data_IF_359786244172
#
_entry.id   IF_359786244172
#
_cell.length_a   1.000
_cell.length_b   1.000
_cell.length_c   1.000
_cell.angle_alpha   90.00
_cell.angle_beta   90.00
_cell.angle_gamma   90.00
#
_symmetry.space_group_name_H-M   'P 1'
#
loop_
_entity.id
_entity.type
_entity.pdbx_description
1 polymer ?
#
# COMPACT_ATOMS: atom_id res chain seq x y z
N UNK A 1 4.83 33.86 35.91
CA UNK A 1 4.14 32.62 36.55
C UNK A 1 2.73 31.97 35.08
N UNK A 2 2.33 33.17 34.78
CA UNK A 2 1.03 33.28 33.66
C UNK A 2 1.52 32.91 32.29
N UNK A 3 3.40 33.02 31.87
CA UNK A 3 3.71 32.77 30.22
C UNK A 3 3.96 30.96 30.18
N UNK A 4 4.43 30.47 31.22
CA UNK A 4 4.22 29.00 30.94
C UNK A 4 3.23 27.94 31.07
N UNK A 5 1.87 28.19 31.00
CA UNK A 5 0.83 27.47 31.33
C UNK A 5 0.43 27.77 29.31
N UNK A 6 0.65 29.39 29.00
CA UNK A 6 0.22 29.34 27.49
C UNK A 6 0.81 28.68 26.74
N UNK A 7 2.13 28.54 26.21
CA UNK A 7 3.20 27.74 25.76
C UNK A 7 2.75 25.74 26.11
N UNK A 8 2.10 25.15 27.14
CA UNK A 8 1.58 24.11 27.25
C UNK A 8 0.78 23.94 26.07
N UNK A 9 -0.50 25.18 26.07
CA UNK A 9 -1.66 24.87 25.81
C UNK A 9 -1.59 25.13 24.52
N UNK A 10 -0.94 25.43 23.68
CA UNK A 10 -0.41 25.64 21.89
C UNK A 10 0.10 24.00 21.99
N UNK A 11 0.47 23.55 22.44
CA UNK A 11 1.32 22.48 21.91
C UNK A 11 0.71 21.21 21.67
N UNK A 12 -0.36 21.39 23.16
CA UNK A 12 -1.51 20.03 22.99
C UNK A 12 -2.64 20.10 21.47
N UNK A 13 -2.74 21.49 21.30
CA UNK A 13 -3.70 21.83 20.10
C UNK A 13 -3.18 21.64 19.15
N UNK A 14 -1.59 22.00 18.62
CA UNK A 14 -1.20 21.67 17.59
C UNK A 14 -0.83 19.70 17.23
N UNK A 15 -0.65 18.84 18.31
CA UNK A 15 -0.84 17.85 18.06
C UNK A 15 -2.19 16.71 18.00
N UNK A 16 -3.59 17.53 18.41
CA UNK A 16 -4.94 17.09 18.13
C UNK A 16 -5.23 17.36 16.53
N UNK A 17 -4.54 18.74 15.90
CA UNK A 17 -4.94 18.81 14.56
C UNK A 17 -4.28 18.14 13.34
N UNK A 18 -2.68 17.30 13.61
CA UNK A 18 -2.37 16.35 12.94
C UNK A 18 -2.95 14.88 12.62
N UNK A 19 -3.57 14.32 13.71
CA UNK A 19 -4.31 13.15 13.92
C UNK A 19 -5.86 13.31 13.09
N UNK A 20 -6.36 14.32 12.51
CA UNK A 20 -7.59 14.76 12.09
C UNK A 20 -7.37 14.62 10.50
N UNK A 21 -6.22 14.98 10.02
CA UNK A 21 -6.02 14.94 8.54
C UNK A 21 -5.79 13.79 8.13
N UNK A 22 -5.78 12.57 7.96
CA UNK A 22 -5.85 11.20 7.71
C UNK A 22 -7.29 10.35 8.24
N UNK A 23 -8.36 10.71 8.87
CA UNK A 23 -9.24 9.97 9.63
C UNK A 23 -10.23 9.79 8.43
N UNK A 24 -10.63 10.61 7.84
CA UNK A 24 -12.10 10.63 6.76
C UNK A 24 -11.73 10.11 5.18
N UNK A 25 -12.52 9.11 5.16
CA UNK A 25 -12.07 8.45 3.45
C UNK A 25 -12.81 9.78 2.72
N UNK A 26 -12.29 9.92 1.24
CA UNK A 26 -12.88 11.53 0.58
C UNK A 26 -13.91 10.99 -0.11
N UNK A 27 -15.37 11.05 -0.44
CA UNK A 27 -16.79 10.74 -1.10
C UNK A 27 -15.88 10.09 -2.27
N UNK A 28 -16.66 9.30 -2.79
CA UNK A 28 -16.45 8.85 -4.48
C UNK A 28 -16.49 9.62 -5.66
N UNK A 29 -17.44 10.79 -5.01
CA UNK A 29 -17.37 11.64 -6.06
C UNK A 29 -16.08 12.19 -6.07
N UNK A 30 -15.48 12.87 -4.70
CA UNK A 30 -14.28 13.74 -4.84
C UNK A 30 -13.01 13.23 -4.59
N UNK A 31 -13.20 11.89 -5.39
CA UNK A 31 -11.64 10.93 -5.58
C UNK A 31 -11.05 11.71 -6.92
N UNK A 32 -9.91 11.71 -6.53
CA UNK A 32 -9.11 12.15 -7.37
C UNK A 32 -8.79 11.23 -8.50
N UNK A 33 -8.59 12.15 -10.14
CA UNK A 33 -9.18 10.81 -11.11
C UNK A 33 -7.70 10.02 -11.27
N UNK A 34 -6.37 10.69 -10.29
CA UNK A 34 -5.22 9.78 -11.12
C UNK A 34 -4.91 8.82 -9.68
N UNK A 35 -5.74 8.81 -8.71
CA UNK A 35 -5.87 7.74 -7.72
C UNK A 35 -6.16 6.28 -8.38
N UNK A 36 -5.70 5.66 -7.72
CA UNK A 36 -6.30 3.99 -7.64
C UNK A 36 -8.16 3.82 -8.05
N UNK A 37 -7.99 3.22 -9.29
CA UNK A 37 -9.66 2.86 -9.85
C UNK A 37 -10.08 1.39 -8.98
N UNK A 38 -11.21 1.47 -8.80
CA UNK A 38 -11.29 0.78 -7.82
C UNK A 38 -12.20 -0.27 -9.23
N UNK A 39 -11.98 -1.58 -8.97
CA UNK A 39 -12.55 -2.95 -9.32
C UNK A 39 -13.19 -3.55 -8.97
N UNK A 40 -14.37 -4.34 -9.67
CA UNK A 40 -14.92 -5.39 -9.08
C UNK A 40 -14.97 -7.04 -10.12
N UNK A 41 -14.62 -8.33 -9.10
CA UNK A 41 -13.91 -9.31 -9.48
C UNK A 41 -14.23 -10.56 -8.39
N UNK A 42 -15.29 -11.18 -9.44
CA UNK A 42 -15.23 -12.32 -7.97
C UNK A 42 -14.24 -13.04 -7.43
N UNK A 43 -14.34 -13.12 -5.86
CA UNK A 43 -13.18 -13.64 -5.09
C UNK A 43 -11.60 -12.30 -5.39
N UNK A 44 -11.82 -10.86 -5.43
CA UNK A 44 -10.87 -10.53 -5.43
C UNK A 44 -11.66 -8.96 -4.70
N UNK A 45 -11.73 -9.43 -3.51
CA UNK A 45 -12.45 -8.01 -2.34
C UNK A 45 -11.18 -6.45 -2.35
N UNK A 46 -11.83 -5.58 -2.56
CA UNK A 46 -11.16 -4.53 -2.49
C UNK A 46 -9.95 -3.98 -3.17
N UNK A 47 -10.51 -4.75 -4.90
CA UNK A 47 -9.71 -4.82 -6.08
C UNK A 47 -9.45 -3.35 -6.55
N UNK A 48 -8.14 -2.74 -6.72
CA UNK A 48 -8.28 -1.61 -7.38
C UNK A 48 -7.03 -1.54 -8.06
N UNK A 49 -7.01 -1.39 -9.31
CA UNK A 49 -6.24 -0.93 -10.34
C UNK A 49 -5.34 0.10 -9.87
N UNK A 50 -4.10 0.63 -9.16
CA UNK A 50 -3.29 1.39 -9.25
C UNK A 50 -2.30 1.98 -10.44
N UNK A 51 -2.04 1.56 -11.60
CA UNK A 51 -1.34 1.28 -12.90
C UNK A 51 -1.61 -0.09 -13.90
N UNK A 52 -1.05 0.33 -15.13
CA UNK A 52 -0.48 -1.11 -15.84
C UNK A 52 -0.28 -2.05 -15.11
N UNK A 53 0.92 -1.80 -14.13
CA UNK A 53 2.07 -2.58 -13.57
C UNK A 53 1.73 -3.21 -12.44
N UNK A 54 0.63 -2.76 -11.75
CA UNK A 54 0.13 -2.82 -10.23
C UNK A 54 -1.42 -3.38 -9.97
N UNK A 55 -2.28 -3.83 -9.50
CA UNK A 55 -2.90 -3.82 -8.78
C UNK A 55 -3.00 -4.39 -7.44
N UNK A 56 -3.72 -4.37 -6.65
CA UNK A 56 -4.15 -4.46 -4.76
C UNK A 56 -5.34 -4.80 -4.49
N UNK A 57 -5.37 -5.92 -4.07
CA UNK A 57 -6.31 -6.37 -3.36
C UNK A 57 -6.64 -6.44 -1.62
N UNK A 58 -7.49 -7.24 -0.90
CA UNK A 58 -7.92 -7.82 0.34
C UNK A 58 -7.53 -9.32 -0.29
N UNK A 59 -7.29 -10.16 0.27
CA UNK A 59 -6.89 -11.48 0.48
C UNK A 59 -7.97 -12.40 -0.74
N UNK A 60 -7.16 -12.72 -1.66
CA UNK A 60 -8.03 -13.49 -2.85
C UNK A 60 -8.55 -14.55 -2.09
N UNK A 61 -9.80 -15.09 -2.75
CA UNK A 61 -10.33 -16.67 -2.72
C UNK A 61 -9.59 -16.97 -3.88
N UNK A 62 -9.82 -18.91 -3.71
CA UNK A 62 -9.44 -19.63 -4.83
C UNK A 62 -10.16 -19.26 -6.18
N UNK A 63 -11.46 -18.81 -5.94
CA UNK A 63 -11.80 -18.22 -7.44
C UNK A 63 -11.00 -16.84 -7.68
N UNK A 64 -10.87 -16.34 -6.75
CA UNK A 64 -10.11 -14.81 -7.02
C UNK A 64 -8.65 -15.18 -7.55
N UNK A 65 -8.04 -16.03 -7.35
CA UNK A 65 -6.88 -16.57 -7.55
C UNK A 65 -6.87 -16.71 -9.39
N UNK A 66 -7.97 -17.97 -9.23
CA UNK A 66 -8.23 -18.01 -10.74
C UNK A 66 -8.56 -16.95 -11.83
N UNK A 67 -9.14 -15.94 -11.15
CA UNK A 67 -9.39 -15.19 -12.12
C UNK A 67 -8.70 -13.96 -11.83
N UNK A 68 -7.20 -13.98 -11.91
CA UNK A 68 -6.49 -13.05 -11.85
C UNK A 68 -5.44 -13.09 -13.42
N UNK A 69 -6.08 -14.29 -14.05
CA UNK A 69 -5.47 -14.52 -15.86
C UNK A 69 -6.06 -12.88 -16.59
N UNK A 70 -7.62 -13.36 -16.19
CA UNK A 70 -7.82 -12.48 -16.75
C UNK A 70 -7.75 -10.78 -16.47
N UNK A 71 -7.05 -10.82 -15.31
CA UNK A 71 -6.69 -9.22 -15.07
C UNK A 71 -4.94 -9.05 -16.04
N UNK A 72 -4.56 -10.34 -16.68
CA UNK A 72 -2.99 -10.57 -17.40
C UNK A 72 -1.77 -10.78 -15.92
N UNK A 73 -2.14 -10.76 -14.60
CA UNK A 73 -1.38 -10.68 -13.86
C UNK A 73 -0.51 -11.84 -14.26
N UNK A 74 0.71 -11.85 -13.36
CA UNK A 74 1.96 -12.49 -13.55
C UNK A 74 2.89 -12.71 -12.35
N UNK A 75 2.52 -11.93 -11.47
CA UNK A 75 3.06 -12.15 -10.31
C UNK A 75 2.06 -11.93 -9.28
N UNK A 76 1.83 -12.68 -8.14
CA UNK A 76 1.05 -12.41 -6.87
C UNK A 76 2.36 -12.12 -5.64
N UNK A 77 2.26 -11.12 -5.05
CA UNK A 77 2.77 -10.51 -3.78
C UNK A 77 1.60 -10.48 -2.73
N UNK A 78 1.87 -11.42 -2.07
CA UNK A 78 1.70 -11.50 -0.53
C UNK A 78 2.42 -10.95 0.92
N UNK A 79 1.58 -10.15 1.50
CA UNK A 79 2.34 -9.49 2.64
C UNK A 79 1.90 -9.77 4.22
N UNK A 80 1.39 -10.55 3.78
CA UNK A 80 1.03 -11.28 5.46
C UNK A 80 2.05 -11.74 6.09
N UNK A 81 2.42 -11.94 7.40
CA UNK A 81 3.64 -12.77 7.96
C UNK A 81 3.17 -14.30 8.13
N UNK A 82 1.65 -14.38 8.75
CA UNK A 82 1.57 -15.55 9.30
C UNK A 82 0.78 -16.41 8.10
N UNK A 83 0.53 -16.33 7.10
CA UNK A 83 -0.02 -16.96 5.85
C UNK A 83 0.22 -17.09 4.34
N UNK A 84 0.33 -18.38 3.70
CA UNK A 84 0.99 -18.43 2.88
C UNK A 84 -0.06 -18.54 1.63
N UNK A 85 -0.39 -18.42 0.29
CA UNK A 85 -0.97 -18.71 -1.02
C UNK A 85 -0.41 -19.91 -1.82
N UNK A 86 0.61 -19.93 -1.59
CA UNK A 86 1.06 -21.39 -2.43
C UNK A 86 0.25 -22.35 -2.63
N UNK A 87 -0.39 -23.15 -1.39
CA UNK A 87 -1.54 -23.76 -1.97
C UNK A 87 -2.68 -23.20 -2.38
N UNK A 88 -2.98 -21.85 -2.95
CA UNK A 88 -3.86 -21.53 -3.43
C UNK A 88 -3.34 -20.61 -5.12
N UNK A 89 -1.91 -20.51 -5.38
CA UNK A 89 -1.92 -20.21 -6.61
C UNK A 89 -2.07 -21.48 -7.54
N UNK A 90 -1.90 -22.75 -7.48
CA UNK A 90 -1.95 -23.84 -8.10
C UNK A 90 -0.94 -24.17 -9.47
N UNK A 91 -1.14 -24.62 -10.44
CA UNK A 91 -0.35 -25.03 -11.37
C UNK A 91 -0.69 -23.66 -12.23
N UNK A 92 -1.24 -22.67 -12.31
CA UNK A 92 -1.63 -21.62 -13.07
C UNK A 92 -0.65 -21.01 -13.63
N UNK A 93 0.23 -21.13 -13.32
CA UNK A 93 1.69 -20.79 -13.59
C UNK A 93 2.22 -19.21 -13.25
N UNK A 94 1.08 -18.68 -12.23
CA UNK A 94 1.15 -16.99 -11.83
C UNK A 94 2.69 -17.32 -10.57
N UNK A 95 3.39 -16.66 -10.95
CA UNK A 95 4.54 -16.32 -10.25
C UNK A 95 4.38 -15.82 -8.29
N UNK A 96 4.98 -16.36 -7.44
CA UNK A 96 4.53 -16.02 -5.78
C UNK A 96 5.91 -15.52 -5.18
N UNK A 97 5.42 -14.61 -5.10
CA UNK A 97 6.17 -13.60 -3.56
C UNK A 97 5.54 -13.70 -2.56
N UNK A 98 6.39 -14.36 -1.33
CA UNK A 98 5.98 -13.50 -0.07
C UNK A 98 6.88 -12.92 0.53
N UNK A 99 6.59 -11.63 0.69
CA UNK A 99 7.34 -10.83 1.89
C UNK A 99 6.60 -10.54 3.19
N UNK A 100 6.96 -11.26 4.27
CA UNK A 100 6.63 -11.43 5.76
C UNK A 100 6.74 -10.16 6.35
N UNK A 101 6.12 -9.10 5.90
CA UNK A 101 5.50 -7.36 6.01
C UNK A 101 4.98 -7.87 7.63
N UNK A 102 5.62 -7.06 8.75
CA UNK A 102 4.82 -7.05 10.05
C UNK A 102 4.10 -5.34 9.76
N UNK A 103 2.94 -5.35 10.33
CA UNK A 103 2.13 -4.09 10.33
C UNK A 103 2.40 -3.14 11.28
N UNK A 104 3.26 -3.66 12.42
CA UNK A 104 3.78 -2.71 13.48
C UNK A 104 5.40 -2.58 13.14
N UNK A 105 6.28 -3.04 11.91
CA UNK A 105 7.28 -3.16 11.79
C UNK A 105 7.70 -3.02 10.64
N UNK A 106 7.50 -1.95 9.59
CA UNK A 106 7.90 -1.77 8.34
C UNK A 106 9.62 -1.95 8.27
N UNK A 107 9.84 -2.87 7.21
CA UNK A 107 11.27 -2.73 7.01
C UNK A 107 11.99 -2.24 5.68
N UNK A 108 12.71 -1.46 5.89
CA UNK A 108 13.27 -0.91 4.33
C UNK A 108 13.04 -1.92 3.05
N UNK A 109 13.74 -3.20 3.73
CA UNK A 109 14.16 -4.65 2.60
C UNK A 109 12.53 -4.89 2.44
N UNK A 110 11.31 -4.86 2.60
CA UNK A 110 10.27 -5.28 2.23
C UNK A 110 9.89 -4.02 1.01
N UNK A 111 10.30 -2.91 1.40
CA UNK A 111 10.17 -2.09 0.28
C UNK A 111 11.31 -1.82 -1.22
N UNK A 112 11.80 -2.12 -0.64
CA UNK A 112 13.08 -2.78 -1.94
C UNK A 112 12.33 -3.87 -2.55
N UNK A 113 12.47 -5.36 -1.96
CA UNK A 113 12.22 -5.86 -2.67
C UNK A 113 10.85 -6.48 -3.41
N UNK A 114 10.04 -5.64 -2.63
CA UNK A 114 8.76 -5.29 -3.41
C UNK A 114 8.75 -4.48 -4.74
N UNK A 115 9.18 -3.21 -4.76
CA UNK A 115 9.47 -2.61 -5.62
C UNK A 115 11.15 -3.01 -7.00
N UNK A 116 11.51 -4.29 -6.41
CA UNK A 116 11.69 -4.93 -7.20
C UNK A 116 11.43 -5.45 -8.65
N UNK A 117 10.30 -6.16 -7.56
CA UNK A 117 9.41 -7.24 -8.38
C UNK A 117 8.17 -7.16 -9.15
N UNK A 118 7.97 -5.04 -9.05
CA UNK A 118 6.79 -4.37 -9.29
C UNK A 118 7.08 -3.89 -10.60
N UNK A 119 8.70 -3.35 -10.69
CA UNK A 119 9.25 -3.03 -11.31
C UNK A 119 9.97 -3.38 -13.19
N UNK A 120 10.15 -5.06 -12.59
CA UNK A 120 10.33 -5.97 -13.68
C UNK A 120 9.93 -6.54 -14.32
N UNK A 121 9.40 -6.09 -15.78
CA UNK A 121 8.75 -6.42 -16.99
C UNK A 121 8.50 -7.52 -16.83
N UNK A 122 8.97 -8.45 -16.75
CA UNK A 122 8.71 -10.31 -16.71
C UNK A 122 7.88 -10.39 -15.66
N UNK A 123 7.82 -9.38 -14.95
CA UNK A 123 7.07 -9.98 -13.62
C UNK A 123 5.70 -9.63 -13.25
N UNK A 124 5.40 -8.88 -14.11
CA UNK A 124 4.64 -7.36 -14.36
C UNK A 124 3.47 -7.81 -15.65
N UNK A 125 2.41 -7.97 -15.18
CA UNK A 125 1.53 -7.24 -14.09
C UNK A 125 1.60 -7.77 -12.93
N UNK A 126 1.51 -7.01 -11.51
CA UNK A 126 1.56 -7.23 -9.89
C UNK A 126 -0.02 -7.36 -9.32
N UNK A 127 -0.29 -8.32 -8.98
CA UNK A 127 -1.10 -8.11 -7.81
C UNK A 127 -0.68 -8.06 -6.09
N UNK A 128 -0.46 -7.31 -5.39
CA UNK A 128 -0.14 -7.08 -4.48
C UNK A 128 -1.03 -7.30 -3.44
N UNK A 129 -1.16 -7.92 -2.23
CA UNK A 129 -2.16 -8.17 -1.54
C UNK A 129 -1.98 -8.12 0.07
N UNK A 130 -2.79 -8.19 0.70
CA UNK A 130 -2.37 -8.71 2.67
C UNK A 130 -3.83 -8.87 3.34
N UNK A 131 -4.09 -8.73 4.32
CA UNK A 131 -5.34 -9.37 4.67
C UNK A 131 -6.26 -8.74 4.42
N UNK A 132 -6.90 -7.27 4.89
CA UNK A 132 -7.63 -6.21 3.93
C UNK A 132 -7.65 -5.63 2.81
N UNK A 133 -6.34 -5.88 2.26
CA UNK A 133 -5.83 -4.59 1.31
C UNK A 133 -5.62 -3.38 1.64
N UNK A 134 -5.83 -3.12 3.02
CA UNK A 134 -5.91 -1.47 3.35
C UNK A 134 -3.99 -1.35 3.87
N UNK A 135 -3.97 -1.89 5.39
CA UNK A 135 -2.62 -1.01 5.68
C UNK A 135 -1.10 -1.53 4.92
N UNK A 136 -0.93 -2.60 5.35
CA UNK A 136 0.84 -3.27 4.14
C UNK A 136 0.31 -2.96 3.34
N UNK A 137 -0.86 -3.73 2.46
CA UNK A 137 -1.01 -2.88 0.69
C UNK A 137 -1.05 -1.62 0.43
N UNK A 138 -1.63 -0.60 1.29
CA UNK A 138 -1.16 0.46 1.69
C UNK A 138 -0.12 1.19 1.48
N UNK A 139 0.89 0.92 2.14
CA UNK A 139 2.02 0.89 2.39
C UNK A 139 2.75 0.86 1.37
N UNK A 140 2.51 -0.81 0.79
CA UNK A 140 3.87 -0.83 -0.36
C UNK A 140 3.03 -0.38 -1.93
N UNK A 141 1.66 0.23 -1.63
CA UNK A 141 1.22 0.87 -2.64
C UNK A 141 1.95 2.75 -2.64
N UNK A 142 1.81 3.06 -1.64
CA UNK A 142 2.66 4.26 -1.12
C UNK A 142 3.73 4.89 -1.44
N UNK A 143 4.55 3.77 -1.19
CA UNK A 143 5.89 3.18 -1.79
C UNK A 143 6.10 3.51 -3.60
N UNK A 144 5.14 2.69 -3.63
CA UNK A 144 5.39 2.38 -5.15
C UNK A 144 5.16 4.19 -6.43
N UNK A 145 3.45 5.13 -5.79
CA UNK A 145 3.77 6.27 -6.09
C UNK A 145 4.75 7.04 -5.89
N UNK A 146 5.50 7.14 -4.34
CA UNK A 146 6.65 7.75 -4.62
C UNK A 146 7.52 7.62 -5.65
N UNK A 147 8.52 6.37 -5.20
CA UNK A 147 9.65 6.06 -5.84
C UNK A 147 9.55 5.70 -7.33
N UNK A 148 8.64 5.30 -7.94
CA UNK A 148 8.05 4.82 -9.60
C UNK A 148 7.70 5.87 -9.94
N UNK A 149 6.19 6.31 -9.83
CA UNK A 149 5.41 7.57 -10.21
C UNK A 149 5.87 9.41 -9.95
N UNK A 150 7.12 9.45 -8.93
CA UNK A 150 6.96 10.37 -8.86
C UNK A 150 6.40 11.53 -7.55
N UNK A 151 5.62 10.98 -6.92
CA UNK A 151 3.85 11.36 -6.35
C UNK A 151 5.10 12.05 -4.73
N UNK A 152 4.38 13.08 -4.37
CA UNK A 152 5.04 13.44 -2.88
C UNK A 152 4.27 12.40 -2.26
N UNK A 153 5.74 12.54 -0.98
CA UNK A 153 5.25 11.54 0.33
C UNK A 153 3.35 11.69 0.93
N UNK A 154 2.88 13.18 0.83
CA UNK A 154 1.86 14.00 1.07
C UNK A 154 0.63 13.31 0.63
N UNK A 155 0.89 13.29 -0.87
CA UNK A 155 -0.45 12.77 -1.95
C UNK A 155 0.10 11.48 -1.96
N UNK A 156 0.93 10.46 -1.66
CA UNK A 156 0.62 9.05 -1.44
C UNK A 156 0.14 8.70 -0.31
N UNK A 157 0.12 9.39 0.74
CA UNK A 157 0.07 9.08 2.18
C UNK A 157 -2.03 9.53 2.05
N UNK A 158 -1.97 10.72 1.71
CA UNK A 158 -3.64 10.66 1.14
C UNK A 158 -3.97 9.79 -0.06
N UNK A 159 -3.43 9.19 -0.95
CA UNK A 159 -4.20 8.35 -1.45
C UNK A 159 -4.79 7.31 -0.06
N UNK A 160 -3.77 6.65 0.28
CA UNK A 160 -3.52 5.44 1.08
C UNK A 160 -4.51 5.34 2.31
N UNK A 161 -4.76 6.51 3.22
CA UNK A 161 -5.35 7.21 4.36
C UNK A 161 -6.58 7.04 3.69
N UNK A 162 -7.36 7.88 2.54
CA UNK A 162 -8.41 8.37 1.98
C UNK A 162 -9.49 8.18 1.25
N UNK A 163 -8.25 6.83 0.40
CA UNK A 163 -8.40 6.09 -0.81
C UNK A 163 -10.08 5.35 -1.24
N UNK A 164 -10.24 5.55 0.12
CA UNK A 164 -11.64 4.34 0.33
C UNK A 164 -11.40 2.92 0.49
N UNK A 165 -10.29 2.10 0.55
CA UNK A 165 -9.23 1.47 1.01
C UNK A 165 -9.36 0.45 2.43
N UNK A 166 -9.84 1.16 3.49
CA UNK A 166 -10.34 0.84 4.47
C UNK A 166 -8.62 1.09 5.75
N UNK A 167 -8.13 2.51 5.24
CA UNK A 167 -6.75 1.84 6.17
C UNK A 167 -6.95 2.21 7.83
N UNK A 168 -6.45 1.60 8.37
CA UNK A 168 -7.31 1.47 10.04
C UNK A 168 -5.91 1.99 10.57
N UNK A 169 -6.51 3.52 11.67
CA UNK A 169 -5.93 4.45 12.15
C UNK A 169 -4.75 4.14 12.75
N UNK A 170 -5.31 2.76 13.61
CA UNK A 170 -3.87 2.05 14.75
C UNK A 170 -2.78 1.79 14.19
N UNK A 171 -2.24 2.15 12.64
CA UNK A 171 -1.12 1.88 12.23
C UNK A 171 -1.18 2.83 11.55
N UNK A 172 -0.35 3.67 12.46
CA UNK A 172 -0.15 5.41 12.32
C UNK A 172 1.60 5.02 11.67
N UNK A 173 2.17 4.41 12.66
CA UNK A 173 3.53 3.71 12.57
C UNK A 173 3.96 3.64 10.77
N UNK A 174 2.87 3.30 10.09
CA UNK A 174 3.32 3.08 8.82
C UNK A 174 3.44 4.25 7.97
N UNK A 175 2.52 5.71 8.75
CA UNK A 175 2.23 6.98 7.72
C UNK A 175 4.24 7.18 8.66
N UNK A 176 3.99 7.33 9.91
CA UNK A 176 5.18 7.60 10.07
C UNK A 176 6.58 7.51 9.61
N UNK A 177 6.30 5.88 9.24
CA UNK A 177 7.40 5.16 8.62
C UNK A 177 7.91 5.63 6.77
N UNK A 178 6.71 5.81 6.06
CA UNK A 178 7.10 5.82 4.81
C UNK A 178 7.17 7.73 5.21
N UNK A 179 7.04 8.37 5.83
CA UNK A 179 7.79 10.41 5.74
C UNK A 179 9.05 9.89 6.56
N UNK A 180 9.73 9.01 6.94
CA UNK A 180 10.66 8.85 7.55
C UNK A 180 11.81 8.17 6.26
N UNK A 181 11.01 7.61 5.04
CA UNK A 181 12.18 7.08 3.97
C UNK A 181 13.18 7.71 3.55
N UNK A 182 13.95 7.43 3.31
CA UNK A 182 15.13 7.89 2.34
C UNK A 182 14.62 7.29 0.91
N UNK A 183 13.64 8.33 -0.01
CA UNK A 183 13.53 7.46 -1.28
C UNK A 183 14.50 7.06 -1.98
N UNK A 184 15.39 7.89 -2.06
CA UNK A 184 16.54 8.00 -3.24
C UNK A 184 17.16 6.67 -2.96
N UNK A 185 18.11 6.59 -1.52
CA UNK A 185 18.52 5.34 -1.29
C UNK A 185 17.41 3.96 -1.45
N UNK A 186 16.12 4.27 -1.13
CA UNK A 186 15.33 3.18 -2.03
C UNK A 186 15.60 2.60 -3.10
N UNK A 187 15.49 3.69 -3.74
CA UNK A 187 15.02 3.43 -5.45
C UNK A 187 16.58 2.86 -6.20
N UNK A 188 17.74 3.58 -5.52
CA UNK A 188 19.11 2.67 -5.43
C UNK A 188 19.00 1.46 -5.38
N UNK A 189 18.66 1.14 -4.44
CA UNK A 189 18.82 -0.11 -4.37
C UNK A 189 18.34 -1.56 -4.86
N UNK A 190 16.88 -0.61 -5.09
CA UNK A 190 15.92 -1.44 -5.95
C UNK A 190 16.11 -1.55 -7.70
N UNK A 191 17.25 -0.42 -7.67
CA UNK A 191 17.63 -0.60 -9.33
C UNK A 191 16.82 0.42 -10.41
N UNK A 192 16.34 1.73 -9.42
CA UNK A 192 15.41 2.34 -10.12
C UNK A 192 16.26 3.37 -10.38
N UNK A 193 16.13 3.83 -11.78
CA UNK A 193 16.85 5.21 -12.31
C UNK A 193 15.77 6.60 -11.72
#
# INVERSE_FOLDING_TARGET
>A
MKNMMLIAVISIFLLFFFSAAYGAEISPTDRPAHWAVPMQMEGLPNLHKVSNMLYRSAQPSAEGMKNLKALRIETVINLRSFHSDRDGIGEDGLAYEHIYMKAWHAEEEDAVRFLKIVTNPKRSPVLVHCQHGADRTGTMCAVYRVAVQGWSKEEALKEMAQGGFGFHGIWENLIQWINGLDIEKIKKRAGIK
#
